data_IF_112998325195
#
_entry.id   IF_112998325195
#
_cell.length_a   1.000
_cell.length_b   1.000
_cell.length_c   1.000
_cell.angle_alpha   90.00
_cell.angle_beta   90.00
_cell.angle_gamma   90.00
#
_symmetry.space_group_name_H-M   'P 1'
#
loop_
_entity.id
_entity.type
_entity.pdbx_description
1 polymer ?
#
# COMPACT_ATOMS: atom_id res chain seq x y z
N UNK A 1 9.05 6.70 -15.27
CA UNK A 1 10.21 8.00 -15.91
C UNK A 1 11.66 7.62 -16.25
N UNK A 2 12.36 6.59 -15.46
CA UNK A 2 13.79 6.18 -15.79
C UNK A 2 13.76 5.38 -17.12
N UNK A 3 12.84 3.91 -17.44
CA UNK A 3 12.48 3.25 -18.33
C UNK A 3 12.01 4.02 -19.59
N UNK A 4 11.38 5.58 -19.44
CA UNK A 4 11.10 5.85 -20.66
C UNK A 4 9.85 5.56 -21.14
N UNK A 5 8.96 4.51 -21.08
CA UNK A 5 7.70 3.70 -21.67
C UNK A 5 7.55 2.24 -20.80
N UNK A 6 6.85 2.00 -21.12
CA UNK A 6 6.02 0.57 -20.67
C UNK A 6 6.85 -0.83 -20.31
N UNK A 7 7.24 -0.76 -19.10
CA UNK A 7 8.23 -2.13 -19.18
C UNK A 7 7.14 -3.23 -18.39
N UNK A 8 7.78 -4.27 -18.42
CA UNK A 8 7.14 -5.96 -17.34
C UNK A 8 8.34 -5.97 -16.67
N UNK A 9 9.39 -5.63 -17.02
CA UNK A 9 10.74 -6.18 -15.91
C UNK A 9 11.42 -4.94 -15.46
N UNK A 10 11.78 -3.73 -15.57
CA UNK A 10 12.08 -2.55 -15.11
C UNK A 10 14.07 -2.81 -15.56
N UNK A 11 14.33 -3.16 -16.27
CA UNK A 11 15.62 -3.50 -16.23
C UNK A 11 16.36 -2.52 -16.79
N UNK A 12 16.27 -1.46 -17.19
CA UNK A 12 16.80 -0.15 -17.17
C UNK A 12 16.89 0.23 -15.71
N UNK A 13 16.11 0.69 -15.55
CA UNK A 13 16.19 1.03 -13.56
C UNK A 13 17.02 0.20 -13.05
N UNK A 14 16.54 -1.18 -12.73
CA UNK A 14 17.36 -2.49 -12.15
C UNK A 14 18.81 -2.19 -12.58
N UNK A 15 19.03 -1.97 -13.89
CA UNK A 15 20.47 -1.74 -14.44
C UNK A 15 21.17 -0.40 -13.87
N UNK A 16 20.77 0.54 -13.82
CA UNK A 16 20.60 1.89 -12.78
C UNK A 16 21.19 1.43 -11.01
N UNK A 17 20.20 0.61 -10.92
CA UNK A 17 20.53 0.82 -9.28
C UNK A 17 21.92 -0.38 -8.77
N UNK A 18 22.44 -1.04 -9.73
CA UNK A 18 23.71 -2.34 -9.23
C UNK A 18 24.67 -1.27 -9.94
N UNK A 19 24.64 -0.46 -11.10
CA UNK A 19 25.91 0.16 -12.17
C UNK A 19 26.16 1.75 -12.10
N UNK A 20 25.58 1.94 -11.43
CA UNK A 20 25.44 4.03 -11.19
C UNK A 20 24.17 4.03 -9.64
N UNK A 21 24.49 3.45 -8.85
CA UNK A 21 23.44 3.47 -7.35
C UNK A 21 23.36 5.14 -7.29
N UNK A 22 24.16 5.66 -7.57
CA UNK A 22 24.58 7.25 -7.02
C UNK A 22 23.39 8.07 -7.97
N UNK A 23 23.92 7.94 -8.97
CA UNK A 23 22.53 8.75 -9.58
C UNK A 23 20.99 8.63 -9.48
N UNK A 24 21.02 6.96 -9.40
CA UNK A 24 19.28 6.77 -9.02
C UNK A 24 18.52 6.77 -7.68
N UNK A 25 20.03 7.91 -6.31
CA UNK A 25 19.75 8.00 -5.37
C UNK A 25 19.47 9.79 -5.75
N UNK A 26 19.81 10.36 -6.58
CA UNK A 26 19.94 11.80 -6.76
C UNK A 26 18.27 11.93 -7.53
N UNK A 27 18.02 11.01 -8.32
CA UNK A 27 16.68 11.26 -9.14
C UNK A 27 15.58 10.72 -7.91
N UNK A 28 15.96 9.71 -7.25
CA UNK A 28 14.81 9.91 -5.91
C UNK A 28 15.15 10.67 -5.19
N UNK A 29 15.89 11.17 -4.54
CA UNK A 29 15.96 12.23 -3.71
C UNK A 29 15.05 13.53 -4.44
N UNK A 30 15.30 13.63 -5.76
CA UNK A 30 14.70 14.80 -6.12
C UNK A 30 12.90 14.57 -6.49
N UNK A 31 12.18 12.94 -6.54
CA UNK A 31 11.00 12.91 -6.75
C UNK A 31 10.80 13.02 -5.28
N UNK A 32 11.62 12.39 -4.33
CA UNK A 32 10.76 12.70 -2.76
C UNK A 32 10.76 13.72 -2.33
N UNK A 33 11.48 14.73 -2.82
CA UNK A 33 11.34 16.00 -2.12
C UNK A 33 10.26 16.77 -2.65
N UNK A 34 9.91 16.70 -3.92
CA UNK A 34 8.76 16.66 -4.82
C UNK A 34 7.28 15.78 -4.13
N UNK A 35 7.17 14.88 -3.81
CA UNK A 35 6.23 14.15 -3.28
C UNK A 35 6.13 14.79 -1.61
N UNK A 36 7.37 15.16 -1.12
CA UNK A 36 6.79 15.98 0.15
C UNK A 36 6.04 16.53 0.14
N UNK A 37 6.44 18.13 -0.45
CA UNK A 37 5.57 19.31 -1.15
C UNK A 37 4.52 19.21 -1.43
N UNK A 38 4.00 18.01 -2.55
CA UNK A 38 2.92 17.69 -2.64
C UNK A 38 1.77 16.99 -1.82
N UNK A 39 2.03 15.84 -1.18
CA UNK A 39 1.41 15.79 -0.35
C UNK A 39 1.35 16.87 0.77
N UNK A 40 2.13 17.60 1.71
CA UNK A 40 2.10 18.67 2.21
C UNK A 40 0.72 19.80 1.57
N UNK A 41 0.61 20.17 0.20
CA UNK A 41 0.23 21.18 0.06
C UNK A 41 -1.09 20.17 0.20
N UNK A 42 -1.26 18.64 0.23
CA UNK A 42 -3.19 18.21 -0.18
C UNK A 42 -3.39 18.34 1.37
N UNK A 43 -2.51 17.87 2.96
CA UNK A 43 -2.87 18.25 4.16
C UNK A 43 -3.14 19.49 4.13
N UNK A 44 -2.65 20.46 3.78
CA UNK A 44 -2.75 21.93 4.01
C UNK A 44 -4.20 22.72 3.04
N UNK A 45 -4.64 21.60 2.21
CA UNK A 45 -5.99 21.65 2.02
C UNK A 45 -6.96 21.06 2.32
N UNK A 46 -6.79 20.12 3.25
CA UNK A 46 -8.12 19.43 4.34
C UNK A 46 -8.43 17.96 3.86
N UNK A 47 -7.05 17.46 3.36
CA UNK A 47 -7.29 16.19 3.28
C UNK A 47 -7.36 15.08 4.69
N UNK A 48 -7.86 14.02 4.87
CA UNK A 48 -8.39 13.85 6.27
C UNK A 48 -6.97 13.02 6.50
N UNK A 49 -6.21 12.45 5.66
CA UNK A 49 -5.67 11.41 5.42
C UNK A 49 -4.63 11.02 4.24
N UNK A 50 -3.35 10.98 3.82
CA UNK A 50 -2.64 10.91 2.78
C UNK A 50 -2.24 9.05 2.52
N UNK A 51 -2.08 9.01 1.61
CA UNK A 51 -1.56 7.77 0.90
C UNK A 51 -0.25 7.67 -0.03
N UNK A 52 0.58 6.95 0.13
CA UNK A 52 2.03 6.43 -0.71
C UNK A 52 1.99 4.79 -1.15
N UNK A 53 1.87 4.92 -2.37
CA UNK A 53 1.81 3.64 -3.49
C UNK A 53 3.11 3.55 -4.39
N UNK A 54 3.60 2.39 -3.51
CA UNK A 54 4.71 1.87 -4.20
C UNK A 54 4.08 0.53 -4.89
N UNK A 55 3.11 0.94 -5.94
CA UNK A 55 2.74 -0.61 -6.41
C UNK A 55 3.44 -1.58 -7.19
N UNK A 56 5.07 -1.13 -7.38
CA UNK A 56 6.29 -2.14 -7.60
C UNK A 56 6.95 -2.70 -7.09
N UNK A 57 6.86 -1.90 -5.95
CA UNK A 57 7.66 -2.88 -4.81
C UNK A 57 8.16 -4.13 -5.17
N UNK A 58 7.47 -4.91 -5.44
CA UNK A 58 8.00 -6.36 -5.48
C UNK A 58 9.22 -6.95 -7.08
N UNK A 59 9.23 -5.55 -7.52
CA UNK A 59 9.71 -5.60 -8.97
C UNK A 59 11.33 -5.79 -8.34
N UNK A 60 11.94 -5.07 -7.07
CA UNK A 60 12.74 -5.26 -6.44
C UNK A 60 13.15 -6.60 -5.56
N UNK A 61 14.51 -6.95 -5.72
CA UNK A 61 15.20 -7.93 -4.63
C UNK A 61 14.86 -6.92 -2.88
N UNK A 62 15.16 -7.91 -1.74
CA UNK A 62 15.00 -7.40 -0.85
C UNK A 62 15.73 -6.06 -0.69
N UNK A 63 17.23 -6.04 -0.70
CA UNK A 63 18.86 -5.06 -0.17
C UNK A 63 17.85 -3.57 -1.08
N UNK A 64 17.21 -4.01 -2.49
CA UNK A 64 17.44 -2.72 -3.26
C UNK A 64 15.47 -2.46 -3.21
N UNK A 65 14.94 -2.98 -2.70
CA UNK A 65 13.55 -2.50 -1.90
C UNK A 65 13.84 -1.46 -0.45
N UNK A 66 14.69 -1.98 -0.04
CA UNK A 66 15.10 -0.92 1.38
C UNK A 66 15.88 0.04 0.81
N UNK A 67 16.46 -0.19 0.20
CA UNK A 67 17.83 1.03 -0.38
C UNK A 67 16.70 1.80 -1.32
N UNK A 68 16.26 1.74 -2.55
CA UNK A 68 15.85 2.43 -3.06
C UNK A 68 14.38 2.71 -3.38
N UNK A 69 13.39 2.30 -2.75
CA UNK A 69 12.49 2.27 -1.83
C UNK A 69 11.40 2.68 -0.72
N UNK A 70 11.97 2.18 -0.01
CA UNK A 70 11.46 2.10 1.53
C UNK A 70 12.03 2.90 2.32
N UNK A 71 13.17 3.52 1.86
CA UNK A 71 14.46 4.05 2.81
C UNK A 71 13.25 5.43 2.67
N UNK A 72 13.22 5.70 1.04
CA UNK A 72 12.57 7.24 0.47
C UNK A 72 11.16 7.87 0.82
N UNK A 73 10.19 6.12 1.08
CA UNK A 73 8.90 6.31 1.81
C UNK A 73 9.25 6.70 3.38
N UNK A 74 10.06 6.31 3.84
CA UNK A 74 10.38 6.53 5.39
C UNK A 74 10.58 8.23 5.20
N UNK A 75 11.52 8.94 4.79
CA UNK A 75 11.60 10.30 4.69
C UNK A 75 10.42 11.35 4.52
N UNK A 76 9.41 10.70 3.43
CA UNK A 76 8.74 11.57 3.52
C UNK A 76 7.41 11.16 4.65
N UNK A 77 7.28 9.80 5.23
CA UNK A 77 6.89 9.97 6.59
C UNK A 77 6.94 10.62 7.41
N UNK A 78 8.46 10.67 7.56
CA UNK A 78 8.74 11.14 8.57
C UNK A 78 8.79 12.82 8.70
N UNK A 79 9.03 13.47 7.22
CA UNK A 79 8.93 14.78 7.00
C UNK A 79 7.44 15.41 7.24
N UNK A 80 6.53 14.49 6.83
CA UNK A 80 5.04 14.84 7.28
C UNK A 80 4.45 14.48 8.53
N UNK A 81 4.77 13.48 9.46
CA UNK A 81 4.35 13.57 10.63
C UNK A 81 4.94 14.71 11.84
N UNK A 82 6.81 15.01 11.48
CA UNK A 82 7.15 16.11 11.93
C UNK A 82 6.20 17.40 11.66
N UNK A 83 5.72 17.80 10.75
CA UNK A 83 4.77 19.15 10.64
C UNK A 83 3.33 18.72 10.44
N UNK A 84 2.71 17.54 10.45
CA UNK A 84 1.22 16.81 10.18
C UNK A 84 1.00 15.90 11.52
N UNK A 85 1.50 15.83 12.64
CA UNK A 85 1.52 14.48 13.54
C UNK A 85 0.12 13.89 13.58
N UNK A 86 -0.82 15.17 13.37
CA UNK A 86 -2.62 14.58 13.68
C UNK A 86 -2.74 14.20 12.28
N UNK A 87 -1.87 14.39 11.25
CA UNK A 87 -2.59 13.31 9.81
C UNK A 87 -2.30 12.04 9.65
N UNK A 88 -3.19 10.93 9.60
CA UNK A 88 -2.99 9.69 9.42
C UNK A 88 -2.02 9.62 7.99
N UNK A 89 -0.88 8.49 8.06
CA UNK A 89 -0.06 8.38 6.94
C UNK A 89 -0.51 6.99 6.44
N UNK A 90 -0.80 6.52 5.46
CA UNK A 90 -1.11 5.45 4.55
C UNK A 90 -0.13 4.79 3.89
N UNK A 91 0.97 3.30 3.95
CA UNK A 91 1.88 2.97 2.97
C UNK A 91 1.22 1.80 2.81
N UNK A 92 1.40 1.86 1.22
CA UNK A 92 1.16 0.54 0.69
C UNK A 92 1.96 -0.07 -0.42
N UNK A 93 3.18 -0.28 -0.28
CA UNK A 93 4.00 -1.49 -0.77
C UNK A 93 3.50 -2.74 -1.03
N UNK A 94 3.34 -2.93 -2.99
CA UNK A 94 2.45 -3.96 -2.80
C UNK A 94 3.85 -5.35 -3.59
N UNK A 95 3.23 -6.60 -3.02
CA UNK A 95 3.83 -7.82 -3.53
C UNK A 95 5.24 -7.66 -2.56
N UNK A 96 5.13 -7.41 -0.92
CA UNK A 96 6.79 -7.33 -0.28
C UNK A 96 6.79 -8.55 1.25
N UNK A 97 5.67 -9.20 0.55
CA UNK A 97 4.65 -10.76 1.54
C UNK A 97 5.91 -11.19 2.37
N UNK A 98 7.08 -11.12 1.63
CA UNK A 98 8.11 -11.80 2.28
C UNK A 98 9.29 -10.78 3.01
N UNK A 99 8.89 -9.67 3.06
CA UNK A 99 9.59 -8.71 4.12
C UNK A 99 9.23 -8.45 4.93
N UNK A 100 7.74 -8.72 5.44
CA UNK A 100 7.15 -7.86 6.74
C UNK A 100 7.36 -7.74 7.79
N UNK A 101 8.24 -8.32 8.55
CA UNK A 101 8.94 -8.67 9.53
C UNK A 101 9.80 -7.76 9.86
N UNK A 102 10.79 -6.73 8.64
CA UNK A 102 11.68 -5.91 8.34
C UNK A 102 10.62 -4.84 8.19
N UNK A 103 9.15 -4.42 8.06
CA UNK A 103 8.98 -3.35 8.04
C UNK A 103 8.59 -2.42 9.62
N UNK A 104 9.16 -1.45 9.24
CA UNK A 104 8.89 -0.37 10.54
C UNK A 104 8.80 0.90 9.94
N UNK A 105 8.30 1.74 10.50
CA UNK A 105 8.32 3.53 10.35
C UNK A 105 7.25 4.11 11.11
N UNK A 106 7.36 5.48 11.30
CA UNK A 106 6.65 6.59 11.26
C UNK A 106 5.38 6.55 10.50
N UNK A 107 4.78 5.46 10.34
CA UNK A 107 3.06 5.82 9.68
C UNK A 107 2.37 4.99 10.26
N UNK A 108 0.93 5.37 9.86
CA UNK A 108 -0.04 4.62 11.10
C UNK A 108 -0.80 3.52 10.41
N UNK A 109 -0.61 3.46 9.34
CA UNK A 109 -1.73 2.31 8.41
C UNK A 109 -0.42 1.59 7.54
N UNK A 110 -0.91 0.29 7.52
CA UNK A 110 -0.22 -0.79 6.04
C UNK A 110 -1.09 -0.73 5.35
N UNK A 111 -1.21 -1.13 4.29
CA UNK A 111 -2.11 -1.18 3.23
C UNK A 111 -1.55 -2.91 2.71
N UNK A 112 -2.23 -3.45 2.91
CA UNK A 112 -1.90 -5.30 2.10
C UNK A 112 -2.52 -5.27 1.14
N UNK A 113 -1.63 -6.04 0.16
CA UNK A 113 -2.05 -6.21 -1.25
C UNK A 113 -2.71 -7.78 -1.45
N UNK A 114 -3.44 -8.18 -2.06
CA UNK A 114 -4.62 -9.37 -2.32
C UNK A 114 -3.12 -10.54 -1.87
N UNK A 115 -2.30 -10.31 -2.71
CA UNK A 115 -1.41 -11.36 -2.94
C UNK A 115 -0.37 -12.08 -1.09
N UNK A 116 -1.11 -11.24 -0.25
CA UNK A 116 -0.40 -11.40 0.73
C UNK A 116 -1.24 -11.87 1.97
N UNK A 117 -1.50 -13.11 2.34
CA UNK A 117 -2.16 -13.79 3.35
C UNK A 117 -2.63 -12.54 4.32
N UNK A 118 -3.63 -12.24 4.96
CA UNK A 118 -4.06 -11.11 5.97
C UNK A 118 -3.97 -11.80 7.15
N UNK A 119 -3.32 -12.91 7.14
CA UNK A 119 -3.42 -13.72 9.01
C UNK A 119 -1.68 -13.08 8.68
N UNK A 120 -1.06 -13.65 7.90
CA UNK A 120 0.37 -13.18 8.13
C UNK A 120 0.71 -12.09 8.06
N UNK A 121 0.15 -10.83 7.58
CA UNK A 121 -0.17 -9.15 7.76
C UNK A 121 0.08 -8.67 9.17
N UNK A 122 -1.39 -9.51 9.81
CA UNK A 122 -1.69 -9.39 10.73
C UNK A 122 -0.76 -9.31 12.31
N UNK A 123 -0.28 -10.91 12.16
CA UNK A 123 0.67 -11.67 13.00
C UNK A 123 2.08 -10.61 13.00
N UNK A 124 2.40 -10.64 12.04
CA UNK A 124 3.67 -9.61 11.43
C UNK A 124 3.51 -7.95 11.97
N UNK A 125 2.26 -7.15 11.61
CA UNK A 125 2.16 -6.00 11.52
C UNK A 125 1.01 -5.70 12.54
N UNK A 126 0.09 -6.31 13.04
CA UNK A 126 -0.94 -5.88 13.34
C UNK A 126 -1.21 -5.18 14.85
N UNK A 127 0.00 -5.44 14.87
CA UNK A 127 -0.09 -4.89 17.09
C UNK A 127 0.66 -3.23 17.05
N UNK A 128 1.20 -3.37 15.57
CA UNK A 128 2.17 -2.55 15.64
C UNK A 128 1.40 -0.97 14.82
N UNK A 129 0.48 -1.39 13.41
CA UNK A 129 -0.06 -0.59 12.22
C UNK A 129 -1.61 -0.69 12.18
N UNK A 130 -2.23 0.03 12.20
CA UNK A 130 -3.76 -0.36 11.43
C UNK A 130 -3.46 -1.13 9.72
N UNK A 131 -3.91 -2.44 9.57
CA UNK A 131 -3.82 -3.12 8.70
C UNK A 131 -5.19 -2.13 7.39
N UNK A 132 -4.91 -2.22 6.42
CA UNK A 132 -5.71 -1.63 5.35
C UNK A 132 -5.66 -2.47 4.22
N UNK A 133 -6.83 -3.38 3.51
CA UNK A 133 -6.96 -4.21 2.82
C UNK A 133 -7.64 -5.73 2.63
N UNK A 134 -7.90 -6.55 2.32
CA UNK A 134 -7.28 -7.11 1.06
C UNK A 134 -7.27 -8.14 0.43
N UNK A 135 -9.31 -7.47 0.13
CA UNK A 135 -9.63 -8.27 -0.94
C UNK A 135 -9.11 -8.50 -1.95
N UNK A 136 -9.16 -9.74 -2.81
CA UNK A 136 -8.64 -9.93 -4.33
C UNK A 136 -9.55 -9.02 -5.09
N UNK A 137 -9.61 -7.88 -6.01
CA UNK A 137 -10.27 -7.36 -6.93
C UNK A 137 -11.36 -8.40 -7.66
N UNK A 138 -10.09 -9.67 -8.05
CA UNK A 138 -11.25 -10.23 -9.38
C UNK A 138 -12.43 -11.22 -8.30
N UNK A 139 -12.27 -11.20 -7.47
CA UNK A 139 -13.77 -11.74 -6.58
C UNK A 139 -14.98 -11.09 -6.80
N UNK A 140 -14.77 -9.57 -6.82
CA UNK A 140 -16.21 -8.57 -8.00
C UNK A 140 -16.95 -8.86 -8.42
N UNK A 141 -16.54 -10.38 -9.77
CA UNK A 141 -17.17 -10.91 -10.60
C UNK A 141 -18.42 -11.44 -10.44
N UNK A 142 -18.18 -12.18 -9.17
CA UNK A 142 -19.08 -13.02 -8.21
C UNK A 142 -19.70 -13.01 -6.34
N UNK A 143 -21.14 -12.81 -6.28
CA UNK A 143 -21.20 -12.51 -5.40
C UNK A 143 -21.14 -13.72 -4.25
N UNK A 144 -20.80 -14.82 -4.57
CA UNK A 144 -20.76 -15.43 -3.93
C UNK A 144 -19.06 -15.52 -3.04
N UNK A 145 -18.12 -15.56 -4.11
CA UNK A 145 -16.29 -15.07 -3.90
C UNK A 145 -16.55 -13.63 -2.64
N UNK A 146 -17.24 -13.15 -3.10
CA UNK A 146 -17.25 -11.83 -2.59
C UNK A 146 -17.97 -11.60 -1.10
N UNK A 147 -18.66 -12.42 -0.57
CA UNK A 147 -19.29 -13.02 0.45
C UNK A 147 -18.41 -13.67 1.42
N UNK A 148 -17.97 -14.66 0.50
CA UNK A 148 -16.41 -15.55 1.19
C UNK A 148 -15.44 -14.67 1.60
N UNK A 149 -15.18 -13.94 0.50
CA UNK A 149 -13.84 -12.89 0.99
C UNK A 149 -13.93 -12.19 1.68
N UNK A 150 -15.26 -11.45 1.89
CA UNK A 150 -15.95 -10.71 2.77
C UNK A 150 -15.93 -11.36 4.49
N UNK A 151 -16.12 -12.33 4.66
CA UNK A 151 -16.47 -13.03 5.89
C UNK A 151 -15.12 -13.83 6.35
N UNK A 152 -13.92 -13.83 5.55
CA UNK A 152 -12.81 -14.18 5.77
C UNK A 152 -11.83 -13.36 6.43
N UNK A 153 -11.85 -11.86 5.33
CA UNK A 153 -10.82 -11.32 6.02
C UNK A 153 -11.73 -10.48 7.53
N UNK A 154 -13.12 -10.54 7.74
CA UNK A 154 -13.43 -10.17 8.50
C UNK A 154 -13.73 -10.90 10.17
N UNK A 155 -13.29 -12.35 9.87
CA UNK A 155 -13.22 -13.30 10.95
C UNK A 155 -11.51 -12.72 11.32
N UNK A 156 -10.66 -12.71 10.31
CA UNK A 156 -9.35 -12.79 11.28
C UNK A 156 -9.24 -11.67 11.69
N UNK A 157 -9.53 -10.36 11.10
CA UNK A 157 -9.44 -9.04 11.60
C UNK A 157 -10.47 -8.84 12.77
N UNK A 158 -11.11 -10.07 13.31
CA UNK A 158 -12.05 -9.28 14.23
C UNK A 158 -11.41 -9.11 15.77
N UNK A 159 -11.72 -7.81 16.24
CA UNK A 159 -11.12 -7.61 17.45
C UNK A 159 -9.73 -6.23 17.21
N UNK A 160 -9.41 -5.91 15.78
CA UNK A 160 -8.11 -5.85 15.41
C UNK A 160 -8.14 -4.84 14.80
N UNK A 161 -7.87 -3.81 14.86
CA UNK A 161 -7.53 -2.43 13.62
C UNK A 161 -7.48 -2.65 12.28
N UNK A 162 -8.18 -2.34 11.61
CA UNK A 162 -8.55 -2.99 9.91
C UNK A 162 -9.77 -1.75 9.75
N UNK A 163 -9.16 -1.37 8.54
CA UNK A 163 -9.90 -1.07 7.52
C UNK A 163 -10.01 -1.31 5.92
N UNK A 164 -11.11 -2.04 5.75
CA UNK A 164 -11.99 -3.07 4.82
C UNK A 164 -11.26 -2.27 3.53
N UNK A 165 -10.84 -2.94 2.57
CA UNK A 165 -10.47 -2.67 1.20
C UNK A 165 -10.20 -3.66 -0.02
N UNK A 166 -10.19 -3.31 -0.72
CA UNK A 166 -9.65 -4.58 -1.75
C UNK A 166 -7.89 -4.29 -1.70
N UNK A 167 -7.30 -5.78 -2.19
CA UNK A 167 -5.88 -5.51 -2.42
C UNK A 167 -4.78 -4.36 -3.53
N UNK A 168 -6.20 -4.06 -4.36
CA UNK A 168 -5.42 -3.29 -5.74
C UNK A 168 -6.84 -2.54 -6.09
N UNK A 169 -6.68 -1.65 -6.91
CA UNK A 169 -7.36 -0.93 -7.76
C UNK A 169 -8.36 -2.17 -8.80
N UNK A 170 -9.91 -2.01 -8.27
CA UNK A 170 -11.18 -2.32 -9.07
C UNK A 170 -10.57 -2.49 -10.95
N UNK A 171 -11.03 -3.46 -11.21
CA UNK A 171 -10.74 -4.08 -13.27
C UNK A 171 -11.94 -3.05 -13.55
N UNK A 172 -11.80 -2.55 -14.72
CA UNK A 172 -12.43 -1.52 -15.77
C UNK A 172 -13.96 -2.09 -15.84
N UNK A 173 -13.96 -3.38 -16.03
CA UNK A 173 -15.15 -4.45 -16.44
C UNK A 173 -15.84 -5.05 -15.34
N UNK A 174 -15.46 -5.18 -14.03
CA UNK A 174 -16.33 -5.18 -13.18
C UNK A 174 -17.79 -4.91 -12.63
N UNK A 175 -18.87 -5.35 -12.23
CA UNK A 175 -20.41 -4.86 -12.63
C UNK A 175 -20.56 -4.18 -11.62
N UNK A 176 -20.63 -2.82 -11.55
CA UNK A 176 -20.94 -2.23 -10.76
C UNK A 176 -21.91 -2.10 -9.61
N UNK A 177 -23.06 -3.19 -9.62
CA UNK A 177 -23.98 -4.05 -8.91
C UNK A 177 -23.15 -4.76 -7.93
N UNK A 178 -21.87 -5.55 -8.33
CA UNK A 178 -21.06 -6.44 -7.28
C UNK A 178 -20.25 -5.18 -6.62
N UNK A 179 -19.47 -4.70 -7.53
CA UNK A 179 -18.45 -3.19 -6.28
C UNK A 179 -20.29 -2.73 -4.88
N UNK A 180 -21.12 -2.22 -5.31
CA UNK A 180 -22.17 -1.78 -4.30
C UNK A 180 -22.46 -2.96 -3.38
N UNK A 181 -23.01 -4.13 -4.32
CA UNK A 181 -22.95 -5.58 -2.69
C UNK A 181 -21.93 -5.76 -2.09
N UNK A 182 -20.78 -5.52 -2.57
CA UNK A 182 -19.21 -5.50 -1.76
C UNK A 182 -19.27 -4.50 -0.75
N UNK A 183 -19.77 -3.37 -0.95
CA UNK A 183 -19.92 -2.15 -0.08
C UNK A 183 -20.65 -2.52 1.16
N UNK A 184 -22.11 -2.65 0.54
CA UNK A 184 -23.17 -3.13 1.77
C UNK A 184 -22.91 -4.17 2.23
N UNK A 185 -22.53 -5.05 2.20
CA UNK A 185 -21.93 -6.54 2.74
C UNK A 185 -21.00 -6.44 3.79
N UNK A 186 -19.87 -5.44 3.24
CA UNK A 186 -19.19 -5.25 4.28
C UNK A 186 -19.72 -4.30 5.50
N UNK A 187 -20.34 -3.70 5.20
CA UNK A 187 -21.27 -2.73 6.40
C UNK A 187 -22.08 -3.50 7.63
N UNK A 188 -22.74 -4.14 6.40
CA UNK A 188 -23.66 -5.52 7.39
C UNK A 188 -23.05 -5.99 8.31
N UNK A 189 -22.13 -7.16 8.05
CA UNK A 189 -21.38 -7.71 8.58
C UNK A 189 -20.28 -7.47 9.39
N UNK A 190 -19.69 -6.25 9.26
CA UNK A 190 -19.37 -5.26 10.44
C UNK A 190 -19.80 -4.41 11.58
N UNK A 191 -20.90 -4.30 11.35
CA UNK A 191 -21.70 -3.80 12.27
C UNK A 191 -22.01 -4.27 13.39
N UNK A 192 -21.53 -3.57 14.64
CA UNK A 192 -21.61 -4.14 16.07
C UNK A 192 -22.65 -3.83 16.81
#
# INVERSE_FOLDING_TARGET
MIEGGTTKTYAICKKMAYSNPELLHEILRAVTETTKLYLENQIKNGVNAVQIFDSWASALEESAFFEFSWKYILEICDYLKAKFPQVPIIVFPKGISGYLDKISGNFDVFGVDWSTPIELAAAKLGQKYTLQGNMEPTRLYDKGAIKQGVSQILEVMKGKNHIFNLGHGILPDIPVENAKYFINLVHEMSAR
#
